data_IF_020916969058
#
_entry.id   IF_020916969058
#
_cell.length_a   1.000
_cell.length_b   1.000
_cell.length_c   1.000
_cell.angle_alpha   90.00
_cell.angle_beta   90.00
_cell.angle_gamma   90.00
#
_symmetry.space_group_name_H-M   'P 1'
#
loop_
_entity.id
_entity.type
_entity.pdbx_description
1 polymer ?
#
# COMPACT_ATOMS: atom_id res chain seq x y z
N UNK A 1 -4.32 -4.52 23.23
CA UNK A 1 -5.57 -4.36 24.19
C UNK A 1 -6.09 -5.63 24.35
N UNK A 2 -7.06 -5.72 23.10
CA UNK A 2 -8.18 -7.22 23.72
C UNK A 2 -7.51 -8.75 24.02
N UNK A 3 -6.30 -8.85 23.33
CA UNK A 3 -5.59 -10.42 23.67
C UNK A 3 -5.51 -10.43 25.25
N UNK A 4 -4.96 -9.06 25.76
CA UNK A 4 -4.34 -9.08 27.08
C UNK A 4 -5.54 -9.39 27.64
N UNK A 5 -7.07 -9.08 27.54
CA UNK A 5 -8.36 -8.86 28.06
C UNK A 5 -8.70 -10.33 28.17
N UNK A 6 -8.45 -10.96 27.08
CA UNK A 6 -9.07 -12.77 26.71
C UNK A 6 -7.84 -13.33 27.90
N UNK A 7 -6.80 -13.00 27.66
CA UNK A 7 -5.42 -13.81 28.29
C UNK A 7 -5.94 -13.63 30.34
N UNK A 8 -6.08 -12.52 30.71
CA UNK A 8 -6.36 -12.27 32.09
C UNK A 8 -7.83 -13.27 32.79
N UNK A 9 -8.66 -13.20 31.55
CA UNK A 9 -9.95 -13.80 31.59
C UNK A 9 -9.94 -15.27 31.96
N UNK A 10 -9.11 -16.24 30.76
CA UNK A 10 -8.61 -17.40 30.56
C UNK A 10 -7.70 -17.64 31.96
N UNK A 11 -7.05 -16.83 32.28
CA UNK A 11 -6.10 -16.95 33.57
C UNK A 11 -6.96 -16.79 34.65
N UNK A 12 -7.65 -15.99 35.09
CA UNK A 12 -9.00 -15.99 35.98
C UNK A 12 -9.76 -17.44 36.53
N UNK A 13 -10.37 -17.81 35.25
CA UNK A 13 -10.80 -19.18 35.39
C UNK A 13 -10.36 -20.43 35.79
N UNK A 14 -9.07 -20.35 35.06
CA UNK A 14 -8.32 -21.38 35.58
C UNK A 14 -7.52 -21.37 37.14
N UNK A 15 -7.47 -20.49 37.29
CA UNK A 15 -6.90 -19.75 38.40
C UNK A 15 -8.35 -20.48 39.50
N UNK A 16 -9.47 -20.24 39.13
CA UNK A 16 -10.85 -20.87 39.81
C UNK A 16 -11.14 -22.32 40.05
N UNK A 17 -10.54 -22.98 38.96
CA UNK A 17 -10.65 -24.48 38.39
C UNK A 17 -9.71 -24.99 39.08
N UNK A 18 -8.83 -24.55 39.26
CA UNK A 18 -7.14 -25.08 40.02
C UNK A 18 -7.82 -24.83 41.53
N UNK A 19 -7.99 -23.92 41.90
CA UNK A 19 -8.50 -23.79 43.55
C UNK A 19 -9.69 -24.97 44.24
N UNK A 20 -10.69 -24.85 43.02
CA UNK A 20 -11.93 -25.94 43.27
C UNK A 20 -11.18 -27.51 42.73
N UNK A 21 -10.26 -27.88 42.06
CA UNK A 21 -9.84 -29.08 41.70
C UNK A 21 -8.68 -29.78 43.11
N UNK A 22 -7.78 -28.37 43.49
CA UNK A 22 -7.13 -28.59 44.62
C UNK A 22 -8.16 -28.65 46.24
N UNK A 23 -9.08 -28.28 46.38
CA UNK A 23 -10.18 -28.16 47.32
C UNK A 23 -10.63 -29.57 47.55
N UNK A 24 -10.81 -30.12 45.92
CA UNK A 24 -11.81 -31.52 46.34
C UNK A 24 -10.26 -32.27 46.98
N UNK A 25 -8.96 -32.65 46.21
CA UNK A 25 -8.04 -33.54 46.47
C UNK A 25 -8.08 -33.36 47.91
N UNK A 26 -7.95 -32.17 48.86
CA UNK A 26 -7.53 -32.03 49.63
C UNK A 26 -8.63 -32.47 50.87
N UNK A 27 -10.12 -31.86 50.64
CA UNK A 27 -10.43 -32.62 51.03
C UNK A 27 -11.01 -34.55 51.39
N UNK A 28 -10.64 -34.69 50.25
CA UNK A 28 -10.17 -36.49 50.18
C UNK A 28 -9.10 -36.97 50.93
N UNK A 29 -7.88 -35.82 50.96
CA UNK A 29 -7.04 -36.48 51.45
C UNK A 29 -7.30 -36.38 53.16
N UNK A 30 -7.96 -35.10 53.84
CA UNK A 30 -8.27 -34.88 55.03
C UNK A 30 -9.31 -35.94 55.67
N UNK A 31 -10.12 -36.75 55.00
CA UNK A 31 -11.27 -37.90 55.14
C UNK A 31 -10.52 -38.50 54.74
N UNK A 32 -9.03 -39.23 54.72
CA UNK A 32 -8.41 -40.71 54.67
C UNK A 32 -7.87 -40.57 55.92
N UNK A 33 -7.11 -39.08 56.41
CA UNK A 33 -6.70 -39.00 57.94
C UNK A 33 -7.48 -39.10 59.11
N UNK A 34 -8.48 -38.46 58.48
CA UNK A 34 -10.14 -38.53 59.30
C UNK A 34 -9.78 -40.00 60.03
N UNK A 35 -9.91 -41.15 59.06
CA UNK A 35 -10.55 -42.47 58.86
C UNK A 35 -9.31 -42.94 59.71
N UNK A 36 -8.26 -42.48 60.16
CA UNK A 36 -6.71 -42.99 60.68
C UNK A 36 -7.39 -42.51 62.37
N UNK A 37 -7.08 -40.94 62.47
CA UNK A 37 -7.70 -40.48 63.72
C UNK A 37 -8.59 -41.13 64.56
N UNK A 38 -9.46 -41.39 64.18
CA UNK A 38 -10.87 -41.93 64.52
C UNK A 38 -10.65 -43.47 64.99
N UNK A 39 -9.76 -43.92 64.47
CA UNK A 39 -9.16 -45.43 64.81
C UNK A 39 -8.17 -45.16 65.77
N UNK A 40 -7.58 -43.96 66.44
CA UNK A 40 -6.72 -43.98 67.57
C UNK A 40 -6.96 -44.53 68.41
N UNK A 41 -5.68 -45.23 69.54
CA UNK A 41 -6.20 -45.31 70.79
C UNK A 41 -5.57 -44.14 72.08
N UNK A 42 -6.02 -43.84 72.96
CA UNK A 42 -5.49 -42.95 73.59
C UNK A 42 -6.12 -43.12 74.93
N UNK A 43 -4.80 -42.94 76.01
CA UNK A 43 -4.16 -43.32 77.66
C UNK A 43 -3.89 -41.87 77.93
N UNK A 44 -4.78 -41.27 78.66
CA UNK A 44 -4.27 -40.07 79.42
C UNK A 44 -3.39 -40.70 80.47
N UNK A 45 -2.95 -39.60 80.86
CA UNK A 45 -1.75 -39.24 81.82
C UNK A 45 -2.92 -38.78 83.03
N UNK A 46 -2.69 -39.36 84.23
CA UNK A 46 -3.20 -38.46 85.31
C UNK A 46 -2.65 -36.89 85.74
N UNK A 47 -3.00 -36.23 85.80
CA UNK A 47 -2.43 -34.73 86.68
C UNK A 47 -1.49 -34.97 87.65
N UNK A 48 0.03 -34.43 87.42
CA UNK A 48 1.06 -35.61 88.05
C UNK A 48 1.06 -36.57 87.95
N UNK A 49 1.20 -37.64 86.93
CA UNK A 49 1.44 -38.63 86.81
C UNK A 49 2.63 -38.60 85.91
N UNK A 50 2.97 -40.24 85.85
CA UNK A 50 4.55 -40.20 84.86
C UNK A 50 4.07 -40.94 83.86
N UNK A 51 5.16 -41.05 83.15
CA UNK A 51 5.07 -42.29 81.97
C UNK A 51 6.76 -42.78 81.78
N UNK A 52 6.98 -43.88 81.54
CA UNK A 52 8.39 -44.23 81.00
C UNK A 52 8.08 -45.14 79.90
N UNK A 53 9.15 -44.85 78.62
CA UNK A 53 9.41 -45.60 77.68
C UNK A 53 10.45 -45.93 77.41
N UNK A 54 10.23 -47.62 77.16
CA UNK A 54 11.36 -48.22 77.02
C UNK A 54 11.27 -49.27 75.54
N UNK A 55 12.04 -48.44 74.63
CA UNK A 55 12.10 -48.46 73.29
C UNK A 55 13.55 -49.90 73.20
N UNK A 56 12.53 -51.18 72.06
CA UNK A 56 13.20 -51.87 71.97
C UNK A 56 13.22 -52.42 70.66
N UNK A 57 14.10 -52.57 69.94
CA UNK A 57 13.90 -53.20 67.95
C UNK A 57 12.94 -51.89 67.68
N UNK A 58 11.85 -52.03 66.51
CA UNK A 58 11.15 -51.79 66.37
C UNK A 58 9.43 -51.45 67.45
N UNK A 59 9.49 -51.69 68.58
CA UNK A 59 8.61 -51.51 69.63
C UNK A 59 8.97 -50.27 70.83
N UNK A 60 8.07 -49.78 70.86
CA UNK A 60 7.99 -48.82 72.36
C UNK A 60 7.22 -49.43 72.83
N UNK A 61 7.84 -49.63 74.83
CA UNK A 61 6.45 -50.38 75.89
C UNK A 61 6.83 -48.94 76.72
N UNK A 62 5.36 -48.46 76.62
CA UNK A 62 4.88 -47.39 77.75
C UNK A 62 4.13 -48.10 79.05
N UNK A 63 4.81 -47.38 80.26
CA UNK A 63 4.26 -47.45 81.07
C UNK A 63 3.96 -46.40 81.51
N UNK A 64 2.74 -46.07 82.12
CA UNK A 64 1.90 -45.18 82.90
C UNK A 64 1.73 -45.18 84.11
N UNK A 65 1.92 -44.24 85.12
CA UNK A 65 2.07 -44.29 86.68
C UNK A 65 1.30 -43.41 86.95
N UNK A 66 0.71 -43.52 88.07
CA UNK A 66 -0.32 -42.52 88.81
C UNK A 66 0.73 -41.47 89.60
N UNK A 67 0.45 -40.86 90.39
CA UNK A 67 0.78 -39.79 91.49
C UNK A 67 1.69 -40.45 92.75
N UNK A 68 1.01 -41.83 93.09
CA UNK A 68 2.13 -42.58 93.79
C UNK A 68 2.75 -43.67 93.59
N UNK A 69 3.19 -43.24 92.31
CA UNK A 69 4.05 -44.47 91.38
C UNK A 69 3.88 -45.48 90.80
N UNK A 70 2.34 -46.19 91.53
CA UNK A 70 1.66 -47.25 90.93
C UNK A 70 1.24 -47.29 89.27
N UNK A 71 1.77 -48.88 88.90
CA UNK A 71 1.16 -48.68 87.46
C UNK A 71 -0.08 -48.84 86.97
N UNK A 72 -0.69 -47.79 86.20
CA UNK A 72 -1.89 -47.53 85.66
C UNK A 72 -1.91 -48.58 84.39
N UNK A 73 -1.70 -48.23 83.27
CA UNK A 73 -1.28 -49.02 82.37
C UNK A 73 -0.26 -49.28 81.32
N UNK A 74 0.41 -50.41 80.97
CA UNK A 74 1.30 -50.62 79.91
C UNK A 74 0.23 -51.40 78.93
N UNK A 75 1.25 -50.40 77.68
CA UNK A 75 0.71 -51.21 76.15
C UNK A 75 2.38 -51.00 75.18
N UNK A 76 2.42 -51.71 74.53
CA UNK A 76 3.11 -51.52 73.11
C UNK A 76 2.80 -51.39 72.03
N UNK A 77 3.69 -49.85 71.45
CA UNK A 77 3.57 -49.53 70.18
C UNK A 77 4.68 -50.16 69.11
N UNK A 78 3.88 -50.90 68.20
CA UNK A 78 4.82 -51.57 66.92
C UNK A 78 4.81 -50.34 66.24
N UNK A 79 5.78 -49.81 65.82
CA UNK A 79 6.28 -48.57 65.08
C UNK A 79 6.33 -48.96 63.13
N UNK A 80 5.89 -50.17 63.08
CA UNK A 80 6.02 -50.41 61.40
C UNK A 80 4.34 -50.44 61.55
N UNK A 81 3.46 -50.59 62.73
CA UNK A 81 2.01 -50.75 62.68
C UNK A 81 1.15 -49.30 62.87
N UNK A 82 1.85 -48.74 63.75
CA UNK A 82 1.36 -47.50 64.69
C UNK A 82 2.48 -46.56 65.05
N UNK A 83 2.05 -45.62 65.38
CA UNK A 83 2.96 -44.33 65.23
C UNK A 83 2.26 -43.64 66.69
N UNK A 84 3.08 -42.94 67.96
CA UNK A 84 2.56 -41.97 69.19
C UNK A 84 2.25 -40.96 68.98
N UNK A 85 1.98 -40.27 69.10
CA UNK A 85 1.65 -39.22 68.97
C UNK A 85 1.25 -38.68 70.97
N UNK A 86 2.41 -37.27 71.22
CA UNK A 86 2.30 -36.71 72.14
C UNK A 86 1.97 -35.66 72.38
N UNK A 87 0.65 -35.02 73.16
CA UNK A 87 0.41 -34.08 73.47
C UNK A 87 1.07 -33.42 74.70
N UNK A 88 2.00 -32.28 75.11
CA UNK A 88 2.00 -31.29 76.37
C UNK A 88 1.27 -29.82 75.91
N UNK A 89 0.86 -30.30 77.69
CA UNK A 89 0.15 -29.04 78.01
C UNK A 89 0.98 -28.53 78.68
N UNK A 90 0.93 -27.02 79.03
CA UNK A 90 1.78 -26.00 79.25
C UNK A 90 1.97 -26.25 80.78
N UNK A 91 3.41 -25.95 81.37
CA UNK A 91 4.48 -25.73 81.11
C UNK A 91 5.66 -27.03 80.47
N UNK A 92 5.18 -28.34 80.23
CA UNK A 92 5.94 -29.17 80.00
C UNK A 92 5.60 -30.69 80.15
N UNK A 93 4.32 -30.65 80.09
CA UNK A 93 3.78 -31.94 81.07
C UNK A 93 3.25 -33.11 79.63
N UNK A 94 3.01 -33.70 79.86
CA UNK A 94 2.17 -34.62 78.81
C UNK A 94 0.72 -34.88 79.07
N UNK A 95 -0.16 -34.69 78.82
CA UNK A 95 -1.55 -35.03 79.08
C UNK A 95 -2.19 -36.42 78.75
N UNK A 96 -1.77 -36.66 77.35
CA UNK A 96 -2.24 -38.04 77.45
C UNK A 96 -0.93 -38.98 76.14
N UNK A 97 -1.02 -39.79 75.71
CA UNK A 97 -0.35 -40.98 74.51
C UNK A 97 -1.26 -41.04 73.82
N UNK A 98 -1.67 -41.07 72.73
CA UNK A 98 -2.30 -40.98 71.78
C UNK A 98 -1.75 -41.82 70.67
N UNK A 99 -2.57 -43.27 70.51
CA UNK A 99 -1.83 -44.10 69.23
C UNK A 99 -2.55 -44.08 68.47
N UNK A 100 -2.00 -43.74 66.96
CA UNK A 100 -2.34 -44.07 65.58
C UNK A 100 -2.15 -44.76 64.89
N UNK A 101 -2.84 -46.01 64.48
CA UNK A 101 -2.71 -46.82 63.65
C UNK A 101 -1.68 -46.13 61.71
N UNK A 102 -0.81 -46.85 61.38
CA UNK A 102 0.06 -46.46 60.40
C UNK A 102 -0.84 -46.42 59.31
N UNK A 103 -0.77 -45.59 58.11
CA UNK A 103 -1.46 -46.21 56.66
C UNK A 103 -1.01 -47.27 56.34
N UNK A 104 -2.08 -48.10 55.42
CA UNK A 104 -1.77 -49.14 54.95
C UNK A 104 -0.93 -49.12 53.59
N UNK A 105 -0.42 -49.69 52.98
CA UNK A 105 0.45 -49.71 52.11
C UNK A 105 -0.72 -49.09 51.01
N UNK A 106 -1.43 -49.38 50.74
CA UNK A 106 -2.48 -48.84 49.69
C UNK A 106 -3.08 -47.36 50.11
N UNK A 107 -3.00 -46.93 51.27
CA UNK A 107 -3.77 -45.61 51.61
C UNK A 107 -2.50 -45.01 51.93
N UNK A 108 -1.08 -45.29 51.78
CA UNK A 108 0.16 -44.48 51.70
C UNK A 108 0.31 -43.79 50.28
N UNK A 109 0.03 -44.92 49.19
CA UNK A 109 0.27 -44.97 47.78
C UNK A 109 -0.90 -44.34 47.28
N UNK A 110 -1.70 -43.92 48.06
CA UNK A 110 -2.97 -43.04 47.89
C UNK A 110 -2.47 -41.52 48.20
N UNK A 111 -2.48 -41.39 48.93
CA UNK A 111 -1.52 -39.89 49.84
C UNK A 111 -0.85 -39.35 48.86
N UNK A 112 0.31 -40.80 48.90
CA UNK A 112 1.37 -40.09 47.86
C UNK A 112 0.97 -39.39 46.32
N UNK A 113 0.19 -40.35 45.67
CA UNK A 113 -0.31 -40.07 44.46
C UNK A 113 -1.31 -38.62 44.37
N UNK A 114 -2.06 -38.28 45.72
CA UNK A 114 -3.28 -37.27 45.37
C UNK A 114 -1.88 -35.92 46.31
N UNK A 115 -1.10 -36.41 46.84
CA UNK A 115 0.60 -35.17 46.88
C UNK A 115 0.48 -34.75 45.77
N UNK A 116 1.03 -35.71 44.65
CA UNK A 116 1.72 -35.26 43.57
C UNK A 116 0.54 -34.63 42.38
N UNK A 117 -0.47 -35.54 42.33
CA UNK A 117 -1.22 -34.68 41.91
C UNK A 117 -1.47 -33.38 41.97
N UNK A 118 -1.72 -32.80 43.05
CA UNK A 118 -2.07 -31.46 43.60
C UNK A 118 -0.69 -30.31 43.35
N UNK A 119 0.28 -30.85 43.14
CA UNK A 119 1.10 -29.91 42.17
C UNK A 119 1.45 -30.01 40.69
N UNK A 120 0.79 -31.10 39.74
CA UNK A 120 0.30 -31.36 38.79
C UNK A 120 -0.59 -30.53 38.03
N UNK A 121 -1.94 -30.59 39.25
CA UNK A 121 -2.99 -29.70 38.57
C UNK A 121 -2.58 -28.57 38.29
N UNK A 122 -1.89 -27.62 38.64
CA UNK A 122 -1.05 -26.34 38.49
C UNK A 122 -0.93 -26.18 36.98
N UNK A 123 0.09 -26.52 36.49
CA UNK A 123 0.86 -26.49 35.63
C UNK A 123 -0.11 -27.17 34.42
N UNK A 124 -1.03 -27.80 34.46
CA UNK A 124 -2.00 -28.78 33.29
C UNK A 124 -2.89 -27.54 33.69
N UNK A 125 -3.67 -26.99 34.10
CA UNK A 125 -4.75 -26.45 34.07
C UNK A 125 -4.37 -24.69 33.27
N UNK A 126 -3.69 -24.61 33.61
CA UNK A 126 -3.20 -23.17 33.24
C UNK A 126 -2.56 -23.74 31.62
N UNK A 127 -1.80 -24.62 31.30
CA UNK A 127 -1.27 -25.14 29.80
C UNK A 127 -2.91 -24.75 29.08
N UNK A 128 -3.65 -26.14 29.36
CA UNK A 128 -5.05 -26.27 28.89
C UNK A 128 -5.85 -24.62 28.87
N UNK A 129 -5.97 -24.02 29.81
CA UNK A 129 -6.61 -22.43 29.87
C UNK A 129 -6.04 -21.46 28.75
N UNK A 130 -4.45 -21.30 28.53
CA UNK A 130 -3.25 -20.70 27.78
C UNK A 130 -3.91 -20.68 26.14
N UNK A 131 -4.08 -22.58 26.16
CA UNK A 131 -4.47 -23.08 24.41
C UNK A 131 -5.71 -22.26 24.09
N UNK A 132 -6.46 -23.16 25.05
CA UNK A 132 -8.27 -22.63 25.22
C UNK A 132 -8.17 -20.89 24.59
N UNK A 133 -7.61 -20.19 25.17
CA UNK A 133 -7.37 -18.90 24.89
C UNK A 133 -6.61 -17.82 23.80
N UNK A 134 -5.84 -18.83 23.47
CA UNK A 134 -5.06 -18.95 22.31
C UNK A 134 -6.23 -19.19 21.12
N UNK A 135 -6.64 -20.33 21.16
CA UNK A 135 -7.96 -20.74 19.95
C UNK A 135 -8.80 -19.94 19.73
N UNK A 136 -9.40 -19.81 21.10
CA UNK A 136 -10.80 -18.52 20.84
C UNK A 136 -10.40 -17.32 20.17
N UNK A 137 -9.32 -16.98 20.64
CA UNK A 137 -8.75 -15.12 20.52
C UNK A 137 -8.45 -15.46 18.42
N UNK A 138 -7.84 -16.61 18.15
CA UNK A 138 -7.37 -16.35 17.05
C UNK A 138 -9.04 -16.63 15.96
N UNK A 139 -9.81 -17.67 16.51
CA UNK A 139 -11.16 -18.17 16.09
C UNK A 139 -11.49 -16.76 15.88
N UNK A 140 -11.50 -15.88 16.51
CA UNK A 140 -13.00 -15.25 16.71
C UNK A 140 -12.36 -13.42 15.68
N UNK A 141 -10.82 -13.13 16.47
CA UNK A 141 -10.14 -12.07 15.60
C UNK A 141 -9.68 -12.47 14.41
N UNK A 142 -8.99 -13.46 14.40
CA UNK A 142 -7.72 -13.45 13.52
C UNK A 142 -8.22 -14.14 12.40
N UNK A 143 -8.96 -15.49 12.25
CA UNK A 143 -9.30 -16.19 10.99
C UNK A 143 -10.77 -15.43 9.94
N UNK A 144 -11.08 -14.58 10.44
CA UNK A 144 -11.61 -13.49 9.46
C UNK A 144 -11.04 -12.80 8.93
N UNK A 145 -10.16 -11.36 9.08
CA UNK A 145 -9.65 -11.15 8.34
C UNK A 145 -8.17 -11.46 7.33
N UNK A 146 -7.34 -12.36 8.25
CA UNK A 146 -6.69 -13.62 7.56
C UNK A 146 -7.26 -13.67 6.13
N UNK A 147 -8.33 -14.60 6.43
CA UNK A 147 -9.07 -15.59 4.89
C UNK A 147 -9.73 -14.32 4.04
N UNK A 148 -9.72 -13.00 4.73
CA UNK A 148 -10.00 -12.23 3.63
C UNK A 148 -9.02 -11.26 2.86
N UNK A 149 -7.79 -11.16 3.68
CA UNK A 149 -7.03 -10.72 2.85
C UNK A 149 -5.98 -11.60 1.97
N UNK A 150 -6.02 -12.68 2.24
CA UNK A 150 -6.00 -14.23 1.49
C UNK A 150 -6.73 -13.95 -0.05
N UNK A 151 -7.93 -13.70 0.40
CA UNK A 151 -8.65 -13.98 -0.99
C UNK A 151 -8.42 -13.08 -2.01
N UNK A 152 -8.22 -11.76 -1.12
CA UNK A 152 -7.84 -10.57 -1.91
C UNK A 152 -6.62 -10.95 -2.45
N UNK A 153 -5.52 -11.88 -2.14
CA UNK A 153 -4.08 -11.57 -2.96
C UNK A 153 -4.42 -12.52 -4.01
N UNK A 154 -5.62 -13.28 -3.84
CA UNK A 154 -5.62 -14.65 -5.37
C UNK A 154 -6.05 -13.50 -6.35
N UNK A 155 -7.60 -12.46 -6.01
CA UNK A 155 -7.80 -11.68 -6.88
C UNK A 155 -6.93 -10.90 -7.52
N UNK A 156 -5.95 -10.44 -6.60
CA UNK A 156 -4.80 -9.68 -7.20
C UNK A 156 -4.28 -10.63 -8.20
N UNK A 157 -3.57 -11.71 -8.01
CA UNK A 157 -2.34 -12.47 -8.77
C UNK A 157 -3.41 -12.84 -9.75
N UNK A 158 -4.62 -13.01 -9.71
CA UNK A 158 -5.67 -13.32 -11.39
C UNK A 158 -5.69 -12.24 -12.22
N UNK A 159 -5.09 -10.94 -11.55
CA UNK A 159 -5.41 -9.26 -12.22
C UNK A 159 -6.72 -9.49 -11.83
N UNK A 160 -7.82 -9.72 -11.36
CA UNK A 160 -9.01 -9.23 -10.76
C UNK A 160 -9.03 -8.20 -9.50
N UNK A 161 -8.79 -6.97 -10.26
CA UNK A 161 -8.82 -6.05 -9.44
C UNK A 161 -10.08 -5.11 -8.95
N UNK A 162 -11.22 -5.66 -9.99
CA UNK A 162 -12.98 -5.52 -9.05
C UNK A 162 -13.49 -6.14 -7.76
N UNK A 163 -12.82 -5.81 -6.64
CA UNK A 163 -13.24 -6.28 -5.43
C UNK A 163 -13.19 -4.89 -4.52
N UNK A 164 -14.08 -5.10 -3.45
CA UNK A 164 -14.12 -4.36 -2.19
C UNK A 164 -13.82 -5.14 -0.97
N UNK A 165 -12.85 -4.48 0.26
CA UNK A 165 -12.00 -5.18 1.19
C UNK A 165 -13.04 -4.36 2.26
N UNK A 166 -14.30 -5.28 2.48
CA UNK A 166 -15.04 -4.44 3.59
C UNK A 166 -14.75 -5.43 4.79
N UNK A 167 -13.80 -4.53 6.13
CA UNK A 167 -13.56 -5.19 7.24
C UNK A 167 -14.34 -4.19 8.47
N UNK A 168 -15.38 -4.71 9.24
CA UNK A 168 -16.11 -3.74 9.83
C UNK A 168 -15.46 -3.03 10.86
N UNK A 169 -14.30 -4.04 11.73
CA UNK A 169 -14.02 -3.44 12.91
C UNK A 169 -12.82 -2.56 12.74
N UNK A 170 -12.66 -1.12 13.87
CA UNK A 170 -11.57 -0.36 13.51
C UNK A 170 -10.13 -0.82 14.55
N UNK A 171 -9.40 -2.16 14.33
CA UNK A 171 -8.86 -2.96 15.03
C UNK A 171 -7.11 -3.10 14.15
N UNK A 172 -6.28 -3.29 14.67
CA UNK A 172 -5.00 -3.28 14.05
C UNK A 172 -5.32 -4.55 12.73
N UNK A 173 -5.95 -5.46 12.46
CA UNK A 173 -6.37 -6.14 11.17
C UNK A 173 -7.20 -5.11 10.39
N UNK A 174 -8.14 -4.14 10.79
CA UNK A 174 -9.01 -3.18 10.22
C UNK A 174 -8.00 -2.46 9.52
N UNK A 175 -6.90 -1.86 10.30
CA UNK A 175 -5.99 -0.48 9.63
C UNK A 175 -5.18 -1.41 8.50
N UNK A 176 -5.27 -2.86 8.49
CA UNK A 176 -4.30 -3.60 7.82
C UNK A 176 -4.88 -4.08 6.72
N UNK A 177 -6.25 -3.89 6.74
CA UNK A 177 -7.13 -4.17 5.55
C UNK A 177 -7.39 -3.07 4.72
N UNK A 178 -7.34 -1.93 5.66
CA UNK A 178 -7.65 -0.39 4.60
C UNK A 178 -6.23 -0.16 4.23
N UNK A 179 -5.03 -0.31 4.51
CA UNK A 179 -3.85 -0.36 4.12
C UNK A 179 -3.68 -1.05 2.74
N UNK A 180 -4.47 -2.69 2.53
CA UNK A 180 -4.51 -3.13 1.65
C UNK A 180 -5.34 -2.61 0.36
N UNK A 181 -6.43 -2.44 0.88
CA UNK A 181 -7.67 -1.74 -0.10
C UNK A 181 -6.83 -0.75 -0.75
N UNK A 182 -6.22 0.56 -0.10
CA UNK A 182 -5.28 1.64 -0.85
C UNK A 182 -4.32 1.11 -1.71
N UNK A 183 -3.68 -0.11 -1.53
CA UNK A 183 -2.85 -0.31 -2.13
C UNK A 183 -3.34 -0.98 -3.62
N UNK A 184 -4.07 -1.59 -3.39
CA UNK A 184 -5.20 -2.01 -4.71
C UNK A 184 -6.19 -1.10 -5.61
N UNK A 185 -6.29 0.06 -4.99
CA UNK A 185 -6.55 1.72 -5.39
C UNK A 185 -5.42 2.02 -6.55
N UNK A 186 -4.44 1.82 -5.53
CA UNK A 186 -3.06 2.56 -6.60
C UNK A 186 -2.75 1.52 -7.46
N UNK A 187 -2.81 0.39 -7.29
CA UNK A 187 -2.63 -0.60 -8.40
C UNK A 187 -3.96 -0.27 -9.56
N UNK A 188 -4.75 -0.21 -9.57
CA UNK A 188 -5.80 -0.19 -10.56
C UNK A 188 -5.58 0.88 -11.21
N UNK A 189 -5.82 1.94 -10.57
CA UNK A 189 -5.47 3.47 -11.04
C UNK A 189 -4.04 3.47 -12.11
N UNK A 190 -3.03 3.15 -11.46
CA UNK A 190 -1.78 3.01 -12.57
C UNK A 190 -2.04 2.09 -13.94
N UNK A 191 -2.69 0.93 -13.57
CA UNK A 191 -3.12 -0.22 -14.60
C UNK A 191 -3.99 0.78 -15.45
N UNK A 192 -4.95 1.39 -15.27
CA UNK A 192 -5.81 2.19 -16.29
C UNK A 192 -5.12 3.29 -16.39
N UNK A 193 -3.96 3.69 -15.97
CA UNK A 193 -2.80 4.92 -16.45
C UNK A 193 -2.30 4.24 -18.09
N UNK A 194 -1.85 3.11 -17.11
CA UNK A 194 -1.37 2.25 -18.41
C UNK A 194 -1.45 2.25 -19.70
N UNK A 195 -2.84 1.76 -19.73
CA UNK A 195 -3.71 0.83 -20.61
C UNK A 195 -3.64 2.64 -21.19
N UNK A 196 -4.22 3.60 -20.67
CA UNK A 196 -4.74 4.70 -21.61
C UNK A 196 -3.28 5.36 -22.43
N UNK A 197 -1.90 5.21 -21.78
CA UNK A 197 -0.91 5.22 -22.59
C UNK A 197 -0.93 4.23 -23.50
N UNK A 198 -0.62 3.29 -23.23
CA UNK A 198 -0.54 2.40 -24.65
C UNK A 198 -1.50 2.58 -25.61
N UNK A 199 -2.72 2.65 -24.90
CA UNK A 199 -3.69 3.02 -26.20
C UNK A 199 -3.34 4.13 -27.10
N UNK A 200 -3.05 5.46 -26.07
CA UNK A 200 -2.26 6.98 -27.15
C UNK A 200 -1.20 6.34 -28.22
N UNK A 201 -0.26 5.29 -27.82
CA UNK A 201 1.06 5.13 -28.09
C UNK A 201 0.54 4.46 -29.89
N UNK A 202 -0.26 3.23 -29.28
CA UNK A 202 -0.97 2.78 -30.33
C UNK A 202 -1.66 3.17 -31.49
N UNK A 203 -2.74 4.65 -31.14
CA UNK A 203 -2.64 5.44 -32.08
C UNK A 203 -1.80 5.92 -32.81
N UNK A 204 -1.02 7.09 -31.55
CA UNK A 204 0.31 7.42 -32.70
C UNK A 204 0.86 6.83 -33.23
N UNK A 205 0.84 5.12 -33.03
CA UNK A 205 1.95 4.30 -34.16
C UNK A 205 1.26 4.05 -35.75
N UNK A 206 -0.52 4.08 -35.25
CA UNK A 206 -1.52 3.67 -36.49
C UNK A 206 -1.27 4.90 -37.45
N UNK A 207 -1.35 6.24 -36.71
CA UNK A 207 -1.29 7.35 -37.43
C UNK A 207 -0.43 7.55 -38.27
N UNK A 208 0.96 7.64 -38.00
CA UNK A 208 2.37 7.48 -38.13
C UNK A 208 2.48 6.52 -39.40
N UNK A 209 1.98 5.13 -39.03
CA UNK A 209 2.06 4.23 -40.68
C UNK A 209 1.13 4.52 -41.66
N UNK A 210 0.34 5.00 -41.06
CA UNK A 210 -0.47 5.95 -42.35
C UNK A 210 0.09 6.72 -43.17
N UNK A 211 0.63 7.66 -42.78
CA UNK A 211 0.72 9.41 -43.32
C UNK A 211 2.24 8.90 -43.76
N UNK A 212 2.95 8.23 -43.16
CA UNK A 212 3.94 7.62 -44.49
C UNK A 212 3.81 7.03 -45.30
N UNK A 213 2.84 5.92 -45.49
CA UNK A 213 2.23 5.02 -46.57
C UNK A 213 2.68 5.79 -47.84
N UNK A 214 1.61 7.06 -47.41
CA UNK A 214 1.13 7.66 -48.64
C UNK A 214 1.82 8.11 -49.73
N UNK A 215 3.02 8.83 -49.03
CA UNK A 215 4.63 9.64 -49.98
C UNK A 215 5.45 8.54 -50.70
N UNK A 216 5.61 7.11 -49.60
CA UNK A 216 6.38 6.08 -49.83
C UNK A 216 5.61 6.03 -51.36
N UNK A 217 3.90 5.33 -51.67
CA UNK A 217 3.43 4.51 -52.31
C UNK A 217 3.57 5.43 -53.72
N UNK A 218 3.81 7.23 -53.54
CA UNK A 218 3.73 8.16 -54.45
C UNK A 218 5.04 8.26 -55.37
N UNK A 219 6.36 7.95 -54.52
CA UNK A 219 7.78 7.51 -54.40
C UNK A 219 7.57 6.16 -55.68
N UNK A 220 7.16 5.61 -55.32
CA UNK A 220 7.19 4.12 -55.43
C UNK A 220 6.17 3.87 -57.30
N UNK A 221 5.47 4.60 -56.76
CA UNK A 221 4.67 5.18 -58.81
C UNK A 221 5.54 5.80 -59.40
N UNK A 222 6.08 7.49 -58.66
CA UNK A 222 6.84 7.90 -60.08
C UNK A 222 8.63 7.29 -60.10
N UNK A 223 8.86 6.59 -59.78
CA UNK A 223 9.63 5.89 -59.76
C UNK A 223 10.03 4.97 -60.57
N UNK A 224 8.84 3.89 -60.72
CA UNK A 224 8.14 2.49 -61.48
C UNK A 224 8.02 3.80 -62.98
N UNK A 225 7.48 4.70 -62.96
CA UNK A 225 6.88 5.19 -64.18
C UNK A 225 8.21 5.43 -64.92
N UNK A 226 9.09 6.16 -64.24
CA UNK A 226 10.40 6.89 -65.10
C UNK A 226 11.19 5.47 -65.29
N UNK A 227 11.09 4.10 -64.30
CA UNK A 227 11.85 2.97 -65.17
C UNK A 227 11.39 2.45 -66.28
N UNK A 228 10.06 1.95 -66.67
CA UNK A 228 9.09 2.07 -67.45
C UNK A 228 8.69 2.50 -68.87
N UNK A 229 9.34 3.99 -68.60
CA UNK A 229 8.77 5.08 -70.04
C UNK A 229 10.16 5.28 -70.62
N UNK A 230 11.64 5.50 -69.67
CA UNK A 230 12.85 6.44 -69.94
C UNK A 230 13.49 5.26 -71.08
N UNK A 231 13.66 4.04 -70.39
CA UNK A 231 13.68 3.15 -71.74
C UNK A 231 13.06 3.09 -73.12
N UNK A 232 11.86 3.19 -73.53
CA UNK A 232 10.85 3.30 -74.75
C UNK A 232 10.99 4.64 -75.50
N UNK A 233 11.74 5.93 -74.52
CA UNK A 233 11.75 7.12 -75.17
C UNK A 233 10.51 8.09 -75.45
N UNK A 234 10.10 7.67 -74.05
CA UNK A 234 8.27 7.85 -74.31
C UNK A 234 7.94 9.43 -73.49
N UNK A 235 9.32 9.89 -72.72
CA UNK A 235 9.33 11.09 -71.79
C UNK A 235 9.77 12.24 -72.10
N UNK A 236 10.14 13.51 -72.55
CA UNK A 236 11.15 14.02 -72.19
C UNK A 236 12.33 13.86 -71.17
N UNK A 237 13.32 15.22 -71.30
CA UNK A 237 13.91 15.33 -70.21
C UNK A 237 12.98 16.69 -69.18
N UNK A 238 12.56 16.98 -69.78
CA UNK A 238 11.63 18.19 -68.57
C UNK A 238 10.50 17.52 -68.00
N UNK A 239 10.10 16.47 -68.29
CA UNK A 239 8.92 15.74 -67.80
C UNK A 239 10.09 14.80 -66.72
N UNK A 240 11.17 14.14 -66.80
CA UNK A 240 12.22 13.22 -65.88
C UNK A 240 12.44 14.51 -65.25
N UNK A 241 12.56 15.64 -65.28
CA UNK A 241 13.25 16.62 -64.18
C UNK A 241 11.96 16.87 -63.00
N UNK A 242 10.79 17.32 -63.79
CA UNK A 242 9.77 17.49 -62.84
C UNK A 242 9.07 16.53 -61.93
N UNK A 243 9.36 14.96 -62.52
CA UNK A 243 9.12 14.07 -61.94
C UNK A 243 10.16 13.03 -60.42
N UNK A 244 11.60 13.77 -61.01
CA UNK A 244 12.46 13.61 -60.12
C UNK A 244 12.11 14.88 -58.84
N UNK A 245 11.57 15.94 -59.32
CA UNK A 245 11.31 16.76 -58.35
C UNK A 245 10.18 16.62 -57.37
N UNK A 246 9.35 15.89 -58.16
CA UNK A 246 8.22 15.66 -57.21
C UNK A 246 8.42 14.45 -56.15
N UNK A 247 9.88 13.93 -56.63
CA UNK A 247 10.13 12.34 -55.98
C UNK A 247 10.81 13.32 -54.53
N UNK A 248 11.74 14.45 -54.87
CA UNK A 248 12.48 15.04 -54.14
C UNK A 248 11.68 15.83 -52.80
N UNK A 249 10.55 16.28 -52.91
CA UNK A 249 9.38 16.87 -52.60
C UNK A 249 9.00 15.71 -51.42
N UNK A 250 8.28 14.46 -51.68
CA UNK A 250 8.57 13.67 -51.02
C UNK A 250 9.52 12.96 -50.19
N UNK A 251 10.36 12.95 -50.30
CA UNK A 251 12.02 12.23 -49.90
C UNK A 251 11.81 13.31 -48.73
N UNK A 252 11.52 15.04 -48.97
CA UNK A 252 12.22 15.86 -47.49
C UNK A 252 10.34 15.70 -46.37
N UNK A 253 9.52 15.17 -47.16
CA UNK A 253 8.39 15.13 -46.65
C UNK A 253 8.66 13.82 -45.23
N UNK A 254 9.00 13.06 -45.56
CA UNK A 254 9.69 11.83 -45.12
C UNK A 254 10.39 11.94 -44.19
N UNK A 255 11.55 12.76 -44.46
CA UNK A 255 12.56 13.39 -43.64
C UNK A 255 12.04 14.25 -42.18
N UNK A 256 11.27 14.94 -42.73
CA UNK A 256 10.30 16.02 -41.66
C UNK A 256 9.21 14.75 -41.06
N UNK A 257 8.56 13.69 -41.32
CA UNK A 257 7.92 12.78 -40.59
C UNK A 257 8.65 12.02 -39.72
N UNK A 258 9.97 11.47 -40.08
CA UNK A 258 11.19 10.66 -38.98
C UNK A 258 11.11 11.96 -38.05
N UNK A 259 11.84 13.24 -37.87
CA UNK A 259 12.63 13.87 -37.64
C UNK A 259 11.38 13.98 -36.28
N UNK A 260 10.38 14.40 -36.61
CA UNK A 260 8.90 14.91 -35.88
C UNK A 260 8.70 14.29 -34.80
N UNK A 261 8.61 12.25 -35.41
CA UNK A 261 8.68 11.15 -34.48
C UNK A 261 9.47 11.30 -33.51
N UNK A 262 10.59 11.07 -33.79
CA UNK A 262 11.87 11.53 -33.22
C UNK A 262 12.15 12.74 -32.14
N UNK A 263 11.25 13.76 -32.47
CA UNK A 263 11.56 14.50 -31.35
C UNK A 263 10.46 14.33 -30.20
N UNK A 264 9.24 14.02 -31.08
CA UNK A 264 7.68 13.68 -30.12
C UNK A 264 8.41 12.24 -29.16
N UNK A 265 9.65 11.52 -29.15
CA UNK A 265 9.49 10.59 -28.31
C UNK A 265 11.26 10.81 -27.59
N UNK A 266 11.24 11.83 -28.03
CA UNK A 266 12.86 12.48 -27.02
C UNK A 266 12.29 13.71 -26.17
N UNK A 267 10.62 14.03 -26.21
CA UNK A 267 10.27 14.81 -25.56
C UNK A 267 9.70 14.48 -24.45
N UNK A 268 9.21 12.83 -24.30
CA UNK A 268 8.69 12.34 -23.11
C UNK A 268 9.58 11.85 -21.82
N UNK A 269 11.28 11.87 -22.29
CA UNK A 269 12.13 11.60 -22.00
C UNK A 269 13.12 12.44 -21.71
N UNK A 270 13.27 13.93 -22.47
CA UNK A 270 14.32 14.87 -21.88
C UNK A 270 13.95 15.79 -20.42
N UNK A 271 15.00 15.47 -19.45
CA UNK A 271 14.94 16.59 -18.09
C UNK A 271 15.18 17.95 -18.38
N UNK A 272 13.83 18.87 -18.58
CA UNK A 272 13.60 20.55 -18.86
C UNK A 272 14.41 21.63 -17.70
N UNK A 273 15.44 21.63 -18.06
CA UNK A 273 16.61 22.39 -16.85
C UNK A 273 15.83 23.34 -16.82
N UNK A 274 15.44 24.25 -16.11
CA UNK A 274 14.87 25.66 -15.25
C UNK A 274 15.92 26.90 -15.86
N UNK A 275 15.97 27.78 -15.97
CA UNK A 275 16.74 28.96 -15.95
C UNK A 275 15.74 30.26 -15.36
N UNK A 276 16.55 31.28 -14.61
CA UNK A 276 16.33 32.63 -14.60
C UNK A 276 16.08 33.22 -15.22
N UNK A 277 15.09 33.90 -15.96
CA UNK A 277 14.92 34.88 -17.26
C UNK A 277 14.09 36.08 -16.64
N UNK A 278 14.53 37.15 -17.17
CA UNK A 278 13.53 37.99 -16.69
C UNK A 278 12.22 38.14 -17.83
N UNK A 279 10.94 38.77 -17.83
CA UNK A 279 10.01 39.21 -18.93
C UNK A 279 10.62 39.66 -19.45
N UNK A 280 11.31 40.81 -19.41
CA UNK A 280 11.52 41.80 -20.30
C UNK A 280 12.32 40.90 -21.22
N UNK A 281 13.18 40.26 -21.31
CA UNK A 281 14.14 39.23 -22.11
C UNK A 281 13.56 38.33 -22.96
N UNK A 282 12.32 37.68 -22.14
CA UNK A 282 11.40 36.90 -23.02
C UNK A 282 10.44 37.22 -24.04
N UNK A 283 10.05 38.60 -23.69
CA UNK A 283 9.29 39.77 -24.21
C UNK A 283 10.49 40.14 -25.56
N UNK A 284 11.28 40.23 -25.76
CA UNK A 284 12.41 40.62 -26.78
C UNK A 284 12.75 39.75 -27.70
N UNK A 285 12.70 38.34 -26.95
CA UNK A 285 12.75 36.95 -28.20
C UNK A 285 10.60 36.73 -28.69
N UNK A 286 9.74 36.73 -28.22
CA UNK A 286 9.05 36.94 -28.74
C UNK A 286 8.44 38.00 -30.00
N UNK A 287 8.91 39.09 -29.32
CA UNK A 287 9.70 40.06 -30.57
C UNK A 287 9.78 39.62 -32.19
N UNK A 288 10.92 39.53 -31.82
CA UNK A 288 12.23 39.05 -32.53
C UNK A 288 11.61 37.94 -33.45
N UNK A 289 11.28 36.45 -32.43
CA UNK A 289 10.35 35.86 -33.54
C UNK A 289 9.07 36.01 -34.38
N UNK A 290 8.44 37.08 -33.65
CA UNK A 290 6.96 37.32 -34.31
C UNK A 290 7.62 37.99 -35.52
N UNK A 291 8.21 38.88 -35.50
CA UNK A 291 8.81 40.15 -36.76
C UNK A 291 9.68 39.00 -37.88
N UNK A 292 10.26 37.96 -37.30
CA UNK A 292 10.83 36.89 -38.39
C UNK A 292 9.76 35.95 -39.30
N UNK A 293 8.74 35.67 -38.20
CA UNK A 293 7.64 34.73 -39.00
C UNK A 293 6.14 35.33 -39.20
N UNK A 294 5.99 36.90 -39.25
CA UNK A 294 4.81 37.21 -39.44
C UNK A 294 5.23 38.62 -40.46
N UNK A 295 6.11 37.80 -41.71
CA UNK A 295 6.32 38.93 -42.52
C UNK A 295 5.60 39.41 -43.75
N UNK A 296 4.38 38.79 -43.79
CA UNK A 296 3.25 39.44 -44.89
C UNK A 296 1.84 39.49 -43.86
N UNK A 297 2.22 39.29 -42.90
CA UNK A 297 0.81 39.88 -41.89
C UNK A 297 1.29 40.63 -40.54
N UNK A 298 -0.09 41.41 -40.00
CA UNK A 298 0.19 42.06 -39.00
C UNK A 298 0.14 41.29 -37.62
N UNK A 299 0.88 41.63 -36.56
CA UNK A 299 0.69 40.97 -35.59
C UNK A 299 0.79 42.64 -34.43
N UNK A 300 0.34 42.32 -33.28
CA UNK A 300 -0.19 43.05 -31.94
C UNK A 300 0.87 41.74 -31.13
N UNK A 301 1.64 43.04 -29.61
CA UNK A 301 1.74 41.77 -28.55
C UNK A 301 1.62 42.35 -27.53
N UNK A 302 0.54 42.33 -26.89
CA UNK A 302 -0.26 42.91 -25.46
C UNK A 302 0.56 42.12 -24.06
N UNK A 303 1.42 42.59 -23.62
CA UNK A 303 2.12 42.04 -22.29
C UNK A 303 1.37 43.11 -20.41
N UNK A 304 1.18 41.84 -19.51
CA UNK A 304 0.55 42.88 -18.67
C UNK A 304 1.27 41.58 -17.47
N UNK A 305 2.42 42.36 -16.83
CA UNK A 305 3.22 42.09 -15.54
C UNK A 305 4.34 43.09 -15.18
N UNK A 306 5.36 42.92 -14.43
CA UNK A 306 5.75 43.74 -13.54
C UNK A 306 7.35 43.01 -14.35
N UNK A 307 8.35 43.88 -13.83
CA UNK A 307 9.87 43.13 -14.56
C UNK A 307 10.15 42.26 -13.62
N UNK A 308 9.69 40.79 -13.50
CA UNK A 308 9.83 39.32 -12.75
C UNK A 308 10.49 38.85 -13.46
N UNK A 309 11.71 38.45 -12.41
CA UNK A 309 12.28 36.69 -12.89
C UNK A 309 11.47 35.51 -13.18
N UNK A 310 11.42 35.27 -13.98
CA UNK A 310 10.54 33.50 -14.21
C UNK A 310 11.83 32.44 -14.27
N UNK A 311 11.15 31.50 -13.49
CA UNK A 311 11.93 30.24 -13.19
C UNK A 311 11.47 28.80 -14.52
N UNK A 312 11.73 29.05 -15.92
CA UNK A 312 11.55 28.42 -17.34
C UNK A 312 12.03 28.05 -18.18
N UNK A 313 12.20 27.11 -18.97
CA UNK A 313 13.35 26.56 -19.90
C UNK A 313 13.08 27.09 -21.11
N UNK A 314 13.94 28.15 -21.36
CA UNK A 314 13.63 29.21 -22.64
C UNK A 314 13.36 28.58 -23.97
N UNK A 315 13.92 27.57 -24.23
CA UNK A 315 14.10 27.03 -25.44
C UNK A 315 12.53 25.73 -25.59
N UNK A 316 12.15 25.93 -24.73
CA UNK A 316 11.14 25.26 -24.93
C UNK A 316 10.03 25.96 -24.58
N UNK A 317 9.83 27.40 -24.36
CA UNK A 317 9.04 28.19 -24.37
C UNK A 317 8.74 28.78 -25.28
N UNK A 318 10.01 29.30 -25.82
CA UNK A 318 10.24 29.46 -27.94
C UNK A 318 9.47 28.90 -28.41
N UNK A 319 9.82 26.89 -28.44
CA UNK A 319 9.46 26.43 -29.11
C UNK A 319 7.62 26.33 -28.75
N UNK A 320 7.16 26.49 -27.62
CA UNK A 320 5.56 26.61 -27.79
C UNK A 320 5.43 27.63 -28.66
N UNK A 321 5.87 28.85 -28.56
CA UNK A 321 5.26 30.03 -29.00
C UNK A 321 5.51 30.08 -30.37
N UNK A 322 6.81 29.49 -31.18
CA UNK A 322 6.59 29.81 -32.52
C UNK A 322 5.85 28.44 -32.86
N UNK A 323 5.43 27.31 -32.60
CA UNK A 323 4.19 26.81 -33.20
C UNK A 323 3.00 27.21 -32.76
N UNK A 324 2.46 27.75 -31.38
CA UNK A 324 1.43 28.44 -31.73
C UNK A 324 0.92 30.16 -32.21
N UNK A 325 2.16 30.52 -32.72
CA UNK A 325 2.39 31.55 -33.53
C UNK A 325 2.44 30.98 -35.36
N UNK A 326 2.55 30.06 -35.39
CA UNK A 326 2.96 29.38 -37.08
C UNK A 326 1.48 28.90 -37.14
N UNK A 327 0.47 28.48 -36.67
CA UNK A 327 -0.55 28.09 -36.31
C UNK A 327 -1.41 29.08 -36.63
N UNK A 328 -1.45 30.09 -35.95
CA UNK A 328 -2.16 31.55 -36.02
C UNK A 328 -1.79 32.04 -37.36
N UNK A 329 -0.52 32.85 -37.86
CA UNK A 329 -0.90 32.87 -39.41
C UNK A 329 -0.96 32.38 -39.89
N UNK A 330 -0.99 31.03 -40.01
CA UNK A 330 -1.61 29.97 -41.37
C UNK A 330 -2.74 30.30 -41.54
N UNK A 331 -3.70 30.36 -40.76
CA UNK A 331 -4.95 30.61 -40.44
C UNK A 331 -5.86 31.81 -40.12
N UNK A 332 -4.71 32.90 -40.08
CA UNK A 332 -4.83 34.42 -40.07
C UNK A 332 -5.37 34.98 -41.49
N UNK A 333 -6.24 35.40 -41.09
CA UNK A 333 -6.63 36.32 -43.01
C UNK A 333 -5.20 37.59 -42.95
N UNK A 334 -5.45 38.15 -41.62
CA UNK A 334 -4.58 39.89 -41.70
C UNK A 334 -4.22 39.98 -40.38
N UNK A 335 -4.49 39.40 -39.40
CA UNK A 335 -4.27 39.99 -38.20
C UNK A 335 -3.63 38.77 -36.74
N UNK A 336 -3.37 39.00 -36.37
CA UNK A 336 -2.50 38.02 -35.39
C UNK A 336 -2.24 39.24 -34.15
N UNK A 337 -2.93 38.84 -32.79
CA UNK A 337 -2.96 39.09 -31.72
C UNK A 337 -2.41 38.08 -30.74
N UNK A 338 -1.52 38.81 -29.95
CA UNK A 338 -0.62 37.69 -28.99
C UNK A 338 -0.78 38.42 -27.48
N UNK A 339 -1.09 37.44 -26.35
CA UNK A 339 -1.04 38.33 -25.18
C UNK A 339 0.00 37.44 -24.49
N UNK A 340 0.81 38.10 -23.44
CA UNK A 340 1.35 37.40 -22.76
C UNK A 340 1.02 37.88 -21.16
N UNK A 341 0.54 37.43 -20.40
CA UNK A 341 0.22 37.58 -18.88
C UNK A 341 1.02 36.96 -18.05
N UNK A 342 1.28 37.36 -16.74
CA UNK A 342 1.70 36.77 -15.49
C UNK A 342 0.41 36.48 -14.76
N UNK A 343 -0.02 35.64 -14.12
CA UNK A 343 -0.80 34.99 -13.42
C UNK A 343 -0.97 33.82 -12.27
N UNK A 344 -0.99 34.22 -10.95
CA UNK A 344 -0.77 33.21 -10.07
C UNK A 344 0.54 32.21 -10.38
N UNK A 345 1.61 33.13 -10.40
CA UNK A 345 2.97 32.11 -10.79
C UNK A 345 2.99 31.57 -12.69
N UNK A 346 2.18 31.77 -12.74
CA UNK A 346 1.73 31.08 -13.99
C UNK A 346 2.39 32.20 -15.41
N UNK A 347 2.93 31.71 -16.53
CA UNK A 347 3.42 32.96 -17.25
C UNK A 347 2.11 31.99 -18.71
N UNK A 348 1.08 32.80 -19.19
CA UNK A 348 -0.16 32.97 -19.81
C UNK A 348 0.62 33.36 -21.05
N UNK A 349 0.34 32.33 -22.20
CA UNK A 349 0.98 33.14 -23.96
C UNK A 349 -0.80 32.62 -24.42
N UNK A 350 -1.08 33.81 -24.83
CA UNK A 350 -2.58 33.68 -25.80
C UNK A 350 -1.96 34.19 -27.56
N UNK A 351 -2.42 33.10 -28.53
CA UNK A 351 -2.10 33.67 -29.36
C UNK A 351 -3.55 33.69 -30.41
N UNK A 352 -4.42 34.77 -31.05
CA UNK A 352 -5.37 34.83 -32.06
C UNK A 352 -5.00 34.93 -32.76
N UNK A 353 -5.98 34.73 -34.07
CA UNK A 353 -6.06 34.75 -35.17
C UNK A 353 -7.57 35.50 -35.64
N UNK A 354 -7.29 36.16 -36.95
CA UNK A 354 -8.66 36.43 -37.27
C UNK A 354 -9.48 35.64 -38.52
N UNK A 355 -8.89 34.66 -38.54
CA UNK A 355 -9.09 33.29 -39.47
C UNK A 355 -10.77 32.57 -38.94
N UNK A 356 -10.67 31.68 -39.59
CA UNK A 356 -12.37 30.55 -39.40
C UNK A 356 -12.27 30.60 -38.08
N UNK A 357 -11.16 29.90 -37.37
CA UNK A 357 -11.44 29.60 -36.24
C UNK A 357 -11.35 27.92 -36.30
N UNK A 358 -11.72 27.41 -34.86
CA UNK A 358 -12.14 26.17 -34.72
C UNK A 358 -13.22 25.18 -35.20
N UNK A 359 -13.96 24.48 -36.14
CA UNK A 359 -15.23 23.90 -35.84
C UNK A 359 -15.10 22.99 -34.49
N UNK A 360 -16.37 22.60 -33.48
CA UNK A 360 -16.70 22.44 -32.36
C UNK A 360 -16.08 20.90 -32.28
N UNK A 361 -16.24 19.87 -33.23
CA UNK A 361 -15.12 18.94 -33.37
C UNK A 361 -13.61 18.73 -33.10
N UNK A 362 -13.50 19.82 -34.14
CA UNK A 362 -11.68 19.93 -34.30
C UNK A 362 -11.29 20.72 -32.67
N UNK A 363 -12.08 21.40 -31.96
CA UNK A 363 -11.49 21.98 -30.31
C UNK A 363 -11.13 20.46 -29.67
N UNK A 364 -11.67 19.25 -29.52
CA UNK A 364 -10.84 18.47 -28.96
C UNK A 364 -10.11 17.80 -29.19
N UNK A 365 -10.15 18.00 -30.92
CA UNK A 365 -8.75 16.59 -31.50
C UNK A 365 -8.08 17.80 -31.80
N UNK A 366 -7.61 18.95 -31.38
CA UNK A 366 -6.76 19.86 -32.55
C UNK A 366 -5.09 19.63 -31.43
N UNK A 367 -5.06 19.16 -30.17
CA UNK A 367 -4.06 18.55 -29.36
C UNK A 367 -4.05 17.06 -29.96
N UNK A 368 -4.45 16.50 -30.85
CA UNK A 368 -3.98 14.42 -30.83
C UNK A 368 -2.86 15.02 -32.35
N UNK A 369 -1.97 14.36 -31.71
CA UNK A 369 -0.78 14.23 -32.85
C UNK A 369 -1.60 13.55 -34.25
N UNK A 370 -0.98 14.12 -35.51
CA UNK A 370 -1.02 14.41 -36.62
C UNK A 370 -2.87 14.61 -37.02
N UNK A 371 -3.30 15.29 -35.96
CA UNK A 371 -4.83 15.91 -36.14
C UNK A 371 -4.47 17.11 -37.37
N UNK A 372 -5.49 16.87 -38.49
CA UNK A 372 -5.58 17.61 -39.24
C UNK A 372 -7.22 17.91 -39.81
N UNK A 373 -7.82 19.36 -40.12
CA UNK A 373 -8.99 19.27 -39.93
C UNK A 373 -9.48 18.80 -41.78
N UNK A 374 -10.13 18.48 -42.21
CA UNK A 374 -10.48 17.92 -43.41
C UNK A 374 -9.92 19.31 -44.66
N UNK A 375 -9.93 20.50 -43.96
CA UNK A 375 -9.20 21.30 -45.14
C UNK A 375 -7.86 21.24 -45.43
N UNK A 376 -7.01 20.93 -44.49
CA UNK A 376 -6.01 20.73 -44.71
C UNK A 376 -5.20 19.27 -44.68
N UNK A 377 -6.02 18.56 -45.67
CA UNK A 377 -5.47 17.28 -45.81
C UNK A 377 -4.27 17.19 -47.01
N UNK A 378 -4.22 18.44 -47.60
CA UNK A 378 -3.62 18.67 -49.00
C UNK A 378 -2.24 19.60 -48.63
N UNK A 379 -2.05 20.21 -47.06
CA UNK A 379 -1.13 20.71 -46.77
C UNK A 379 0.45 19.87 -46.01
N UNK A 380 1.66 20.48 -46.36
CA UNK A 380 2.74 20.31 -46.07
C UNK A 380 2.67 19.93 -44.44
N UNK A 381 1.90 20.69 -43.71
CA UNK A 381 1.94 20.68 -42.07
C UNK A 381 1.98 18.89 -41.54
N UNK A 382 2.52 18.92 -40.60
CA UNK A 382 2.57 17.33 -40.03
C UNK A 382 1.12 17.12 -38.84
N UNK A 383 0.59 18.34 -38.59
CA UNK A 383 -0.52 18.44 -37.34
C UNK A 383 -0.02 17.92 -36.12
N UNK A 384 1.53 18.30 -35.83
CA UNK A 384 2.27 18.24 -34.44
C UNK A 384 2.15 19.10 -33.45
N UNK A 385 2.04 20.87 -34.37
CA UNK A 385 3.03 21.42 -33.70
C UNK A 385 2.14 21.88 -32.15
N UNK A 386 0.38 21.96 -31.98
CA UNK A 386 -0.33 22.03 -31.11
C UNK A 386 -0.64 20.80 -29.94
N UNK A 387 0.08 19.57 -30.62
CA UNK A 387 0.63 18.41 -29.23
C UNK A 387 1.93 18.43 -28.95
N UNK A 388 2.97 18.80 -29.51
CA UNK A 388 3.99 18.98 -28.91
C UNK A 388 3.89 20.40 -27.75
N UNK A 389 3.20 21.23 -28.08
CA UNK A 389 3.12 22.87 -27.12
C UNK A 389 2.09 22.38 -25.91
N UNK A 390 1.19 21.17 -26.18
CA UNK A 390 0.20 20.63 -24.79
C UNK A 390 1.43 19.84 -24.04
N UNK A 391 2.30 19.05 -24.71
CA UNK A 391 3.56 17.86 -24.03
C UNK A 391 4.41 18.97 -23.11
N UNK A 392 4.94 20.01 -23.87
CA UNK A 392 5.91 20.66 -23.19
C UNK A 392 4.92 21.82 -22.12
N UNK A 393 3.88 22.02 -22.47
CA UNK A 393 2.88 23.04 -21.20
C UNK A 393 2.62 21.93 -19.79
N UNK A 394 2.49 20.70 -20.06
CA UNK A 394 2.47 19.57 -19.48
C UNK A 394 3.31 19.34 -18.17
N UNK A 395 4.38 19.81 -19.07
CA UNK A 395 5.64 19.16 -18.09
C UNK A 395 6.35 20.06 -17.78
N UNK A 396 5.51 21.92 -18.28
CA UNK A 396 5.99 22.59 -17.08
C UNK A 396 4.87 22.77 -16.10
N UNK A 397 4.16 22.04 -15.78
CA UNK A 397 3.31 22.29 -14.59
C UNK A 397 2.25 22.90 -15.23
N UNK A 398 1.63 23.27 -16.47
CA UNK A 398 0.99 24.01 -16.93
C UNK A 398 0.03 23.15 -17.98
N UNK A 399 -0.91 23.89 -19.20
CA UNK A 399 -1.73 23.65 -19.74
C UNK A 399 -2.15 24.27 -21.16
N UNK A 400 -2.83 23.22 -21.99
CA UNK A 400 -3.21 24.14 -23.35
C UNK A 400 -4.66 24.15 -23.34
N UNK A 401 -5.22 25.00 -23.93
CA UNK A 401 -6.52 25.45 -23.91
C UNK A 401 -6.83 26.11 -25.68
N UNK A 402 -7.85 25.55 -26.37
CA UNK A 402 -8.30 26.06 -27.84
C UNK A 402 -9.52 26.31 -27.45
N UNK A 403 -10.06 27.48 -28.06
CA UNK A 403 -11.10 28.74 -28.19
C UNK A 403 -11.46 29.26 -29.32
N UNK A 404 -12.31 29.55 -29.46
CA UNK A 404 -12.81 30.68 -30.57
C UNK A 404 -12.90 31.70 -30.01
N UNK A 405 -12.16 32.84 -30.71
CA UNK A 405 -12.57 34.39 -30.53
C UNK A 405 -14.03 34.81 -30.61
N UNK A 406 -14.38 35.85 -29.97
CA UNK A 406 -15.72 36.54 -30.35
C UNK A 406 -15.62 37.33 -31.96
N UNK A 407 -14.80 36.99 -32.38
CA UNK A 407 -14.64 37.33 -34.06
C UNK A 407 -15.00 36.64 -34.55
N UNK A 408 -14.95 35.34 -34.59
CA UNK A 408 -14.74 34.09 -35.10
C UNK A 408 -13.67 33.39 -35.47
N UNK A 409 -12.30 34.35 -35.22
CA UNK A 409 -11.05 33.33 -35.35
C UNK A 409 -10.15 32.38 -34.23
N UNK A 410 -8.81 31.67 -34.09
CA UNK A 410 -9.10 30.82 -33.42
C UNK A 410 -8.81 31.32 -32.25
N UNK A 411 -8.35 31.31 -31.25
CA UNK A 411 -7.44 31.37 -29.98
C UNK A 411 -6.64 29.82 -28.88
N UNK A 412 -5.52 30.08 -29.37
CA UNK A 412 -4.79 28.85 -27.84
C UNK A 412 -4.50 29.72 -26.97
N UNK A 413 -3.94 29.00 -25.96
CA UNK A 413 -3.69 29.99 -24.66
C UNK A 413 -3.50 28.78 -24.10
N UNK A 414 -1.95 29.03 -23.94
CA UNK A 414 -1.27 28.13 -22.83
C UNK A 414 -0.36 28.69 -21.70
N UNK A 415 -0.52 27.92 -20.27
CA UNK A 415 -0.51 27.93 -19.52
C UNK A 415 1.10 27.54 -18.74
N UNK A 416 1.92 27.89 -18.26
CA UNK A 416 3.37 27.20 -18.21
C UNK A 416 3.71 28.11 -16.73
N UNK A 417 3.95 26.99 -15.77
CA UNK A 417 4.38 27.48 -14.33
C UNK A 417 5.97 28.10 -14.30
N UNK A 418 5.59 28.96 -13.68
CA UNK A 418 6.93 29.57 -13.80
C UNK A 418 7.96 29.56 -12.02
N UNK A 419 6.90 28.71 -11.04
CA UNK A 419 7.58 28.32 -10.04
C UNK A 419 9.15 27.74 -10.18
N UNK A 420 10.17 27.63 -8.88
CA UNK A 420 11.25 26.90 -8.28
C UNK A 420 11.04 26.01 -7.79
N UNK A 421 10.04 24.87 -8.48
CA UNK A 421 9.63 23.94 -7.82
C UNK A 421 10.38 22.36 -7.88
#
# INVERSE_FOLDING_TARGET
MTFVLYALFSLLIGIIICILLISMVDRYRINLNYKYENMSTRYDIPENGSFTATYSNDQTKYTIFDTKGNEICKFNVDYQKERPVHEYVYPNHVSYIEVLPNFTNRDRLIDSALGSLNIAIIPIVLSISMICCVTFFYKKKLSKPIKLLTNAYHKIEANDLDFTLSYPLNDEMGKLCHAFEKMKDCLSKNNETMFRQFAEQRRLNAAFSHDLRTPLTLLKGHATMLLSFIPKGLVSQQEILDEISVMSKNISRLEKYVNAMTNLYRLEDIDIPRQQITFHSLIDNFNNTAEALCYDKHFSITTSGNNITLFINLDTVMQIYENLLSNSIRYAKSDNAISVVIENDNLVISVSDDGCGFKNIDIEKATLPFYKSSKDIATEHLGLGLNISKILSERHGGNIQIANNKAGGACVTVKINCNES
#
